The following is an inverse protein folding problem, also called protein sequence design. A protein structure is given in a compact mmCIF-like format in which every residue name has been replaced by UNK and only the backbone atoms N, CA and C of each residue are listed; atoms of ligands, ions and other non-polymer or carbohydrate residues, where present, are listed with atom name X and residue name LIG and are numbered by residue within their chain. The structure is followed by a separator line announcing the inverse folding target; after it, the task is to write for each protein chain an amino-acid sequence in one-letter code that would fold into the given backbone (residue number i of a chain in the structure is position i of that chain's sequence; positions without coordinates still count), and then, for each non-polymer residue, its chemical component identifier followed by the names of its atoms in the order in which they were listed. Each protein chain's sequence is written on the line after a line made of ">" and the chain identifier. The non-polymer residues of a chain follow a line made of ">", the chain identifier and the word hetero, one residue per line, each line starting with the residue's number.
data_IF_812603550029
#
_entry.id   IF_812603550029
#
_cell.length_a   1.000
_cell.length_b   1.000
_cell.length_c   1.000
_cell.angle_alpha   90.00
_cell.angle_beta   90.00
_cell.angle_gamma   90.00
#
_symmetry.space_group_name_H-M   'P 1'
#
loop_
_entity.id
_entity.type
_entity.pdbx_description
1 polymer ?
#
# COMPACT_ATOMS: atom_id res chain seq x y z
N UNK A 1 1.38 -18.63 23.37
CA UNK A 1 1.43 -17.43 22.79
C UNK A 1 0.14 -17.28 21.79
N UNK A 2 -0.40 -17.82 20.87
CA UNK A 2 -1.49 -17.55 20.69
C UNK A 2 -2.58 -16.21 21.37
N UNK A 3 -2.82 -16.79 23.05
CA UNK A 3 -3.53 -15.78 23.80
C UNK A 3 -3.39 -14.57 23.80
N UNK A 4 -1.79 -13.66 23.39
CA UNK A 4 -1.30 -12.90 23.84
C UNK A 4 -1.30 -11.83 22.38
N UNK A 5 -1.26 -12.55 21.31
CA UNK A 5 -2.06 -12.12 19.72
C UNK A 5 -3.24 -11.66 19.95
N UNK A 6 -4.25 -12.13 20.58
CA UNK A 6 -5.90 -12.11 20.28
C UNK A 6 -5.90 -10.77 21.76
N UNK A 7 -5.68 -11.32 22.32
CA UNK A 7 -5.61 -9.93 23.69
C UNK A 7 -4.70 -8.29 23.06
N UNK A 8 -4.01 -8.36 22.08
CA UNK A 8 -3.67 -6.95 21.86
C UNK A 8 -4.06 -6.74 20.36
N UNK A 9 -4.96 -7.85 19.92
CA UNK A 9 -5.69 -7.15 18.79
C UNK A 9 -6.37 -6.16 18.74
N UNK A 10 -7.70 -5.99 19.64
CA UNK A 10 -8.70 -5.15 19.94
C UNK A 10 -7.88 -3.45 20.11
N UNK A 11 -7.42 -3.56 21.27
CA UNK A 11 -6.44 -1.56 21.29
C UNK A 11 -6.25 -1.12 19.75
N UNK A 12 -5.34 -2.11 18.84
CA UNK A 12 -4.81 -2.01 17.62
C UNK A 12 -5.32 -1.68 16.66
N UNK A 13 -7.15 -2.14 16.72
CA UNK A 13 -7.73 -2.13 15.96
C UNK A 13 -8.52 -0.56 15.62
N UNK A 14 -8.90 0.04 17.10
CA UNK A 14 -9.34 0.68 17.90
C UNK A 14 -8.23 2.28 17.39
N UNK A 15 -6.53 1.95 17.23
CA UNK A 15 -6.02 2.79 16.89
C UNK A 15 -5.74 3.31 15.20
N UNK A 16 -6.26 2.19 14.53
CA UNK A 16 -6.24 2.33 12.95
C UNK A 16 -7.41 3.37 12.78
N UNK A 17 -6.87 4.60 12.14
CA UNK A 17 -8.32 4.66 11.30
C UNK A 17 -8.60 4.52 9.97
N UNK A 18 -9.52 3.67 10.45
CA UNK A 18 -10.87 3.52 9.21
C UNK A 18 -11.11 4.06 8.02
N UNK A 19 -11.68 5.04 9.12
CA UNK A 19 -12.83 6.34 8.19
C UNK A 19 -11.64 6.51 6.67
N UNK A 20 -10.54 7.02 6.79
CA UNK A 20 -10.25 7.09 4.91
C UNK A 20 -9.78 5.83 3.91
N UNK A 21 -9.50 4.32 4.91
CA UNK A 21 -9.98 3.10 4.31
C UNK A 21 -10.69 2.76 3.86
N UNK A 22 -11.80 2.89 4.56
CA UNK A 22 -13.47 2.88 4.16
C UNK A 22 -14.19 3.86 3.14
N UNK A 23 -13.99 5.05 3.26
CA UNK A 23 -14.20 6.26 2.86
C UNK A 23 -13.18 5.89 0.46
N UNK A 24 -12.05 5.66 0.74
CA UNK A 24 -11.21 4.93 -0.36
C UNK A 24 -11.88 3.84 -0.78
N UNK A 25 -12.08 3.02 0.20
CA UNK A 25 -12.96 1.54 -0.56
C UNK A 25 -14.07 1.57 -0.88
N UNK A 26 -15.00 2.69 -0.45
CA UNK A 26 -16.18 2.85 -0.94
C UNK A 26 -16.01 3.89 -2.29
N UNK A 27 -15.32 4.44 -2.59
CA UNK A 27 -14.90 5.40 -3.79
C UNK A 27 -14.77 4.46 -5.01
N UNK A 28 -14.14 3.78 -4.85
CA UNK A 28 -13.24 2.74 -5.86
C UNK A 28 -14.05 1.56 -6.03
N UNK A 29 -15.16 1.13 -4.99
CA UNK A 29 -16.17 0.11 -5.70
C UNK A 29 -17.53 1.00 -6.25
N UNK A 30 -18.00 2.19 -6.10
CA UNK A 30 -18.72 3.09 -6.92
C UNK A 30 -17.61 3.32 -7.86
N UNK A 31 -16.59 3.70 -8.16
CA UNK A 31 -16.25 3.56 -10.10
C UNK A 31 -15.79 2.85 -10.48
N UNK A 32 -16.29 1.61 -10.08
CA UNK A 32 -16.01 0.42 -10.51
C UNK A 32 -17.08 -0.09 -11.01
N UNK A 33 -17.90 0.02 -10.61
CA UNK A 33 -19.35 -0.42 -10.66
C UNK A 33 -19.73 0.58 -11.55
N UNK A 34 -19.81 1.78 -11.37
CA UNK A 34 -19.93 2.53 -12.86
C UNK A 34 -19.66 2.75 -14.20
N UNK A 35 -18.09 2.21 -13.88
CA UNK A 35 -17.15 2.19 -15.08
C UNK A 35 -17.66 0.87 -16.10
N UNK A 36 -18.00 -0.32 -15.33
CA UNK A 36 -18.08 -1.41 -15.53
C UNK A 36 -19.92 -1.46 -16.65
N UNK A 37 -20.88 -0.62 -15.33
CA UNK A 37 -22.08 -0.15 -16.16
C UNK A 37 -22.07 0.79 -17.41
N UNK A 38 -21.11 1.67 -17.71
CA UNK A 38 -20.63 2.30 -18.64
C UNK A 38 -19.80 1.88 -19.87
N UNK A 39 -19.50 0.81 -19.91
CA UNK A 39 -18.81 0.20 -20.80
C UNK A 39 -17.18 1.37 -20.66
N UNK A 40 -16.97 1.78 -20.00
CA UNK A 40 -15.86 2.69 -19.79
C UNK A 40 -14.27 2.48 -19.53
N UNK A 41 -13.30 2.88 -19.26
CA UNK A 41 -11.79 2.00 -19.20
C UNK A 41 -11.40 1.42 -17.94
N UNK A 42 -12.03 0.58 -17.58
CA UNK A 42 -11.94 -0.24 -16.70
C UNK A 42 -10.46 -0.27 -16.03
N UNK A 43 -9.51 -1.15 -17.15
CA UNK A 43 -8.27 -0.87 -16.11
C UNK A 43 -7.67 0.24 -16.00
N UNK A 44 -8.05 1.55 -16.35
CA UNK A 44 -7.85 2.74 -15.47
C UNK A 44 -8.03 2.97 -13.98
N UNK A 45 -9.41 2.28 -13.79
CA UNK A 45 -9.74 2.01 -12.39
C UNK A 45 -9.20 1.32 -11.80
N UNK A 46 -8.99 0.28 -12.53
CA UNK A 46 -7.72 -0.96 -11.43
C UNK A 46 -6.76 -0.59 -11.47
N UNK A 47 -6.00 0.37 -11.57
CA UNK A 47 -4.64 1.06 -12.05
C UNK A 47 -4.81 2.25 -10.96
N UNK A 48 -5.63 3.22 -11.06
CA UNK A 48 -5.68 3.99 -9.65
C UNK A 48 -6.26 3.33 -8.50
N UNK A 49 -7.08 2.55 -8.59
CA UNK A 49 -7.39 1.65 -7.19
C UNK A 49 -6.30 0.76 -6.65
N UNK A 50 -5.33 0.26 -7.42
CA UNK A 50 -3.79 -0.46 -6.88
C UNK A 50 -2.96 0.51 -6.39
N UNK A 51 -2.64 1.64 -6.93
CA UNK A 51 -2.04 2.62 -6.46
C UNK A 51 -2.39 3.51 -5.15
N UNK A 52 -3.93 3.92 -5.24
CA UNK A 52 -4.96 4.21 -3.86
C UNK A 52 -4.90 3.22 -2.78
N UNK A 53 -4.78 1.88 -3.11
CA UNK A 53 -4.82 1.07 -1.90
C UNK A 53 -3.31 0.98 -1.64
N UNK A 54 -2.32 0.88 -1.92
CA UNK A 54 -1.16 0.43 -1.91
C UNK A 54 -0.48 2.03 -1.13
N UNK A 55 -0.92 3.23 -1.50
CA UNK A 55 -1.06 4.11 -0.84
C UNK A 55 -1.82 4.37 0.85
N UNK A 56 -2.45 3.47 0.60
CA UNK A 56 -3.90 3.53 1.73
C UNK A 56 -3.14 2.53 2.91
N UNK A 57 -2.38 1.77 2.42
CA UNK A 57 -2.27 0.79 3.20
C UNK A 57 -0.58 0.86 3.78
N UNK A 58 0.37 1.98 3.11
CA UNK A 58 1.30 2.17 3.80
C UNK A 58 1.15 3.63 4.70
N UNK A 59 -0.08 4.59 4.36
CA UNK A 59 -0.33 5.31 5.25
C UNK A 59 -1.08 4.52 6.73
N UNK A 60 -1.67 3.94 6.53
CA UNK A 60 -2.18 3.19 7.63
C UNK A 60 -1.13 2.85 8.82
N UNK A 61 0.23 2.25 8.01
CA UNK A 61 1.37 2.52 8.97
C UNK A 61 1.90 3.22 10.21
N UNK A 62 0.96 4.47 9.67
CA UNK A 62 1.70 5.63 10.22
C UNK A 62 0.83 5.41 11.71
N UNK A 63 2.02 5.30 13.00
CA UNK A 63 1.85 4.93 14.22
C UNK A 63 1.55 6.46 15.23
N UNK A 64 0.79 7.09 15.33
CA UNK A 64 0.93 8.43 16.18
C UNK A 64 1.30 7.87 17.63
N UNK A 65 0.83 7.10 17.75
CA UNK A 65 0.70 6.32 19.31
C UNK A 65 2.36 5.61 19.05
N UNK A 66 3.28 5.38 19.09
CA UNK A 66 4.39 4.79 18.64
C UNK A 66 5.11 5.89 19.83
N UNK A 67 5.11 7.32 20.26
CA UNK A 67 5.69 8.10 21.16
C UNK A 67 5.10 7.70 22.91
N UNK A 68 4.17 7.65 22.97
CA UNK A 68 2.67 7.23 23.88
C UNK A 68 3.57 5.63 24.40
N UNK A 69 3.65 4.83 23.24
CA UNK A 69 3.96 3.54 23.85
C UNK A 69 5.39 2.92 23.40
N UNK A 70 6.12 4.32 23.89
CA UNK A 70 7.61 3.59 23.46
C UNK A 70 8.23 3.71 24.75
N UNK A 71 7.69 3.45 26.16
CA UNK A 71 7.65 3.10 27.52
C UNK A 71 7.75 1.55 28.04
N UNK A 72 6.27 1.36 26.64
CA UNK A 72 5.89 -0.61 26.92
C UNK A 72 7.20 -1.49 26.27
N UNK A 73 7.74 -2.66 26.45
CA UNK A 73 8.50 -3.08 25.76
C UNK A 73 8.23 -4.16 24.99
N UNK A 74 7.74 -3.82 23.96
CA UNK A 74 7.21 -4.46 23.32
C UNK A 74 8.17 -4.45 21.84
N UNK A 75 8.16 -5.06 20.52
CA UNK A 75 8.90 -4.79 19.79
C UNK A 75 8.63 -3.91 19.00
N UNK A 76 9.01 -3.33 18.67
CA UNK A 76 8.77 -2.05 16.85
C UNK A 76 7.97 -2.68 16.41
N UNK A 77 9.15 -4.10 15.12
CA UNK A 77 8.76 -5.10 14.63
C UNK A 77 6.96 -5.64 14.61
N UNK A 78 7.37 -6.30 16.17
CA UNK A 78 6.51 -6.80 16.27
C UNK A 78 4.85 -6.20 16.15
N UNK A 79 4.54 -4.67 16.57
CA UNK A 79 3.66 -3.63 16.21
C UNK A 79 3.22 -3.31 14.62
N UNK A 80 4.89 -3.03 14.24
CA UNK A 80 4.45 -2.45 12.46
C UNK A 80 3.61 -3.98 11.99
N UNK A 81 4.66 -5.40 12.26
CA UNK A 81 3.87 -6.65 11.46
C UNK A 81 2.51 -6.95 11.60
N UNK A 82 2.04 -6.90 13.24
CA UNK A 82 0.00 -6.98 13.40
C UNK A 82 -0.19 -6.04 12.87
N UNK A 83 -0.18 -4.89 12.58
CA UNK A 83 -0.82 -3.38 11.78
C UNK A 83 -0.49 -3.65 10.41
N UNK A 84 0.50 -4.12 9.73
CA UNK A 84 0.63 -4.74 8.22
C UNK A 84 -0.69 -5.86 8.06
N UNK A 85 -0.51 -6.73 8.85
CA UNK A 85 -1.63 -7.64 9.08
C UNK A 85 -3.11 -7.65 8.88
N UNK A 86 -3.17 -6.55 9.86
CA UNK A 86 -4.37 -5.91 10.12
C UNK A 86 -5.15 -5.10 9.16
N UNK A 87 -4.41 -4.27 8.43
CA UNK A 87 -4.66 -3.48 7.48
C UNK A 87 -4.68 -4.46 5.66
N UNK A 88 -3.47 -5.50 6.13
CA UNK A 88 -3.40 -6.00 4.73
C UNK A 88 -4.41 -6.83 4.42
N UNK A 89 -4.97 -7.91 5.32
CA UNK A 89 -6.18 -8.72 4.66
C UNK A 89 -7.39 -7.54 4.58
N UNK A 90 -7.45 -6.60 5.11
CA UNK A 90 -9.24 -6.03 4.45
C UNK A 90 -8.24 -5.19 2.67
N UNK A 91 -6.76 -4.70 2.81
CA UNK A 91 -7.00 -4.19 1.20
C UNK A 91 -6.73 -5.07 0.21
N UNK A 92 -6.39 -6.13 0.38
CA UNK A 92 -6.32 -7.35 -0.21
C UNK A 92 -7.97 -7.75 -0.66
N UNK A 93 -8.64 -7.65 0.10
CA UNK A 93 -10.35 -7.83 0.17
C UNK A 93 -10.73 -7.15 -0.68
N UNK A 94 -10.49 -5.57 -0.41
CA UNK A 94 -10.97 -4.77 -1.25
C UNK A 94 -10.02 -4.84 -2.62
N UNK A 95 -9.36 -4.78 -3.08
CA UNK A 95 -8.79 -5.43 -4.38
C UNK A 95 -9.17 -6.53 -5.08
N UNK A 96 -9.28 -7.48 -4.49
CA UNK A 96 -10.11 -8.36 -4.78
C UNK A 96 -11.86 -8.30 -4.93
N UNK A 97 -12.49 -7.49 -4.29
CA UNK A 97 -13.66 -6.99 -4.59
C UNK A 97 -14.10 -5.96 -6.34
N UNK A 98 -12.90 -5.16 -5.91
CA UNK A 98 -13.03 -4.30 -6.97
C UNK A 98 -12.28 -4.81 -8.57
N UNK A 99 -11.55 -5.83 -8.37
CA UNK A 99 -10.84 -7.07 -9.57
C UNK A 99 -12.25 -7.89 -9.89
N UNK A 100 -13.03 -8.59 -9.18
CA UNK A 100 -14.02 -9.46 -9.36
C UNK A 100 -15.35 -8.23 -9.74
N UNK A 101 -15.63 -7.11 -9.61
CA UNK A 101 -16.64 -6.67 -10.06
C UNK A 101 -15.85 -6.21 -11.84
N UNK A 102 -14.93 -5.79 -11.96
CA UNK A 102 -13.86 -5.62 -13.39
C UNK A 102 -13.90 -6.62 -14.04
N UNK A 103 -14.25 -8.03 -14.04
CA UNK A 103 -13.83 -9.01 -14.68
C UNK A 103 -11.93 -9.23 -14.64
N UNK A 104 -11.66 -8.24 -14.21
CA UNK A 104 -9.99 -8.43 -14.42
C UNK A 104 -9.26 -8.73 -13.45
N UNK A 105 -9.35 -9.91 -12.80
CA UNK A 105 -8.29 -10.25 -11.64
C UNK A 105 -7.54 -11.31 -11.96
N UNK A 106 -6.64 -10.42 -12.75
CA UNK A 106 -5.12 -11.51 -13.02
C UNK A 106 -4.01 -11.50 -12.04
N UNK A 107 -3.13 -12.50 -11.83
CA UNK A 107 -1.95 -12.66 -11.46
C UNK A 107 -0.85 -11.55 -10.84
N UNK A 108 -1.14 -10.68 -12.64
CA UNK A 108 -0.28 -9.59 -13.02
C UNK A 108 -0.68 -8.13 -11.85
N UNK A 109 -2.32 -8.00 -11.86
CA UNK A 109 -2.73 -7.26 -10.85
C UNK A 109 -2.47 -7.25 -9.07
N UNK A 110 -2.59 -7.98 -8.68
CA UNK A 110 -1.69 -8.65 -7.13
C UNK A 110 -0.12 -8.07 -7.60
N UNK A 111 0.48 -8.55 -8.47
CA UNK A 111 1.96 -8.27 -8.46
C UNK A 111 1.85 -6.99 -8.58
N UNK A 112 1.46 -5.94 -9.74
CA UNK A 112 1.43 -4.32 -9.35
C UNK A 112 1.08 -3.83 -7.87
N UNK A 113 0.05 -4.67 -7.40
CA UNK A 113 -0.30 -3.79 -5.88
C UNK A 113 0.71 -4.10 -4.67
N UNK A 114 1.39 -5.22 -5.16
CA UNK A 114 2.51 -5.23 -4.17
C UNK A 114 3.99 -4.73 -4.65
N UNK A 115 3.94 -4.28 -5.36
CA UNK A 115 5.39 -3.61 -6.22
C UNK A 115 5.11 -2.52 -5.51
N UNK A 116 3.95 -1.27 -6.00
CA UNK A 116 3.60 -0.21 -5.30
C UNK A 116 3.79 -0.18 -3.78
N UNK A 117 3.33 -1.00 -3.33
CA UNK A 117 3.06 -1.09 -1.62
C UNK A 117 4.71 -0.96 -1.03
N UNK A 118 5.35 -2.11 -1.61
CA UNK A 118 6.71 -2.93 -1.49
C UNK A 118 7.31 -1.55 -1.51
N UNK A 119 7.18 -0.44 -2.53
CA UNK A 119 8.07 0.50 -2.82
C UNK A 119 7.80 1.49 -1.87
N UNK A 120 6.59 1.95 -1.88
CA UNK A 120 6.16 2.57 -1.03
C UNK A 120 6.82 2.78 0.51
N UNK A 121 6.56 1.28 0.75
CA UNK A 121 7.48 0.86 2.26
C UNK A 121 9.20 1.07 2.36
N UNK A 122 9.84 0.73 1.03
CA UNK A 122 11.47 0.84 1.02
C UNK A 122 11.36 2.49 0.99
N UNK A 123 10.12 3.44 0.43
CA UNK A 123 10.57 4.84 0.42
C UNK A 123 10.38 5.36 2.34
N UNK A 124 9.17 4.60 2.95
CA UNK A 124 8.97 5.48 4.29
C UNK A 124 10.13 4.66 5.28
N UNK A 125 10.62 3.63 5.02
CA UNK A 125 12.04 3.38 5.58
C UNK A 125 13.11 4.20 5.80
N UNK A 126 13.45 4.54 4.52
CA UNK A 126 14.64 5.26 3.83
C UNK A 126 14.45 6.65 4.17
N UNK A 127 13.27 7.61 4.55
CA UNK A 127 13.26 9.10 5.05
C UNK A 127 13.12 8.89 6.66
N UNK A 128 14.54 9.92 7.01
CA UNK A 128 14.07 10.22 8.61
C UNK A 128 13.57 12.14 8.66
N UNK A 129 13.01 12.40 9.58
CA UNK A 129 12.67 11.28 10.52
C UNK A 129 11.21 10.68 10.24
N UNK A 130 11.07 9.25 11.26
CA UNK A 130 10.03 8.15 11.03
C UNK A 130 8.93 8.78 10.63
N UNK A 131 8.21 9.72 11.26
CA UNK A 131 6.69 10.08 10.89
C UNK A 131 6.56 11.13 9.52
N UNK A 132 7.57 11.87 8.70
CA UNK A 132 7.52 12.40 7.70
C UNK A 132 7.92 11.27 7.09
N UNK A 133 8.99 9.97 7.11
CA UNK A 133 9.04 8.85 5.99
C UNK A 133 7.67 7.67 6.14
N UNK A 134 6.66 7.71 7.07
CA UNK A 134 5.12 7.07 6.49
C UNK A 134 4.53 8.46 5.23
N UNK A 135 4.15 9.58 5.36
CA UNK A 135 3.26 10.59 4.67
C UNK A 135 4.47 10.36 3.09
N UNK A 136 5.80 10.27 3.26
CA UNK A 136 6.49 10.17 1.92
C UNK A 136 6.35 9.09 1.24
N UNK A 137 5.96 7.59 1.89
CA UNK A 137 6.21 6.63 1.80
C UNK A 137 5.09 5.93 0.83
N UNK A 138 3.52 6.66 1.49
CA UNK A 138 1.75 6.88 1.06
C UNK A 138 2.03 7.87 0.21
N UNK A 139 2.12 8.74 -0.26
CA UNK A 139 2.29 9.21 -1.14
C UNK A 139 3.33 8.83 -2.63
N UNK A 140 4.66 8.11 -2.20
CA UNK A 140 5.03 7.36 -3.50
C UNK A 140 4.32 6.44 -4.83
N UNK A 141 3.87 5.46 -3.85
CA UNK A 141 2.30 4.76 -5.20
C UNK A 141 1.87 5.62 -5.88
N UNK A 142 1.85 7.16 -5.45
CA UNK A 142 0.38 7.45 -6.06
C UNK A 142 1.13 8.26 -6.85
N UNK A 143 2.34 9.50 -6.72
CA UNK A 143 3.28 9.75 -7.23
C UNK A 143 3.99 9.23 -8.32
N UNK A 144 4.34 7.69 -8.01
CA UNK A 144 4.93 6.60 -9.39
C UNK A 144 3.49 6.48 -10.18
N UNK A 145 2.51 6.08 -9.46
CA UNK A 145 1.43 6.21 -11.10
C UNK A 145 1.54 7.42 -11.77
N UNK A 146 1.08 8.59 -11.05
CA UNK A 146 0.83 9.88 -11.86
C UNK A 146 2.47 10.09 -12.66
N UNK A 147 2.67 9.71 -12.65
CA UNK A 147 4.50 9.48 -13.38
C UNK A 147 4.67 8.89 -14.64
N UNK A 148 3.84 7.54 -14.27
CA UNK A 148 3.67 6.11 -15.47
C UNK A 148 2.76 7.02 -16.60
N UNK A 149 1.81 8.08 -16.08
CA UNK A 149 0.91 8.38 -16.88
C UNK A 149 0.82 9.44 -17.72
N UNK A 150 1.23 10.72 -16.77
CA UNK A 150 1.47 11.93 -17.36
C UNK A 150 2.79 12.06 -18.40
N UNK A 151 3.43 11.36 -19.20
CA UNK A 151 4.12 11.29 -20.17
C UNK A 151 5.20 12.66 -20.00
N UNK A 152 5.36 12.83 -18.42
CA UNK A 152 6.29 13.90 -18.42
C UNK A 152 7.54 13.77 -18.33
N UNK A 153 7.81 12.08 -18.65
CA UNK A 153 9.53 12.22 -18.68
C UNK A 153 9.69 11.21 -19.84
N UNK A 154 10.39 11.31 -20.14
CA UNK A 154 11.59 10.51 -21.68
C UNK A 154 12.86 9.54 -21.45
N UNK A 155 13.14 8.88 -21.85
CA UNK A 155 13.85 7.76 -22.21
C UNK A 155 14.12 7.01 -20.62
N UNK A 156 14.99 6.76 -19.85
CA UNK A 156 15.17 5.41 -19.16
C UNK A 156 14.33 6.16 -17.76
N UNK A 157 13.76 7.31 -17.49
CA UNK A 157 13.02 7.57 -16.39
C UNK A 157 11.32 6.84 -16.80
N UNK A 158 11.25 6.94 -18.03
CA UNK A 158 9.79 6.71 -18.43
C UNK A 158 9.36 5.16 -18.73
N UNK A 159 10.80 4.71 -18.79
CA UNK A 159 10.84 3.20 -18.37
C UNK A 159 10.69 2.50 -17.35
N UNK A 160 11.24 3.35 -16.40
CA UNK A 160 11.67 2.99 -14.94
C UNK A 160 10.20 3.26 -14.15
N UNK A 161 9.47 4.04 -14.65
CA UNK A 161 7.88 4.55 -14.20
C UNK A 161 7.19 3.27 -14.64
N UNK A 162 7.40 2.71 -15.54
CA UNK A 162 6.55 1.92 -16.60
C UNK A 162 6.92 0.39 -15.45
N UNK A 163 7.78 -0.11 -15.05
CA UNK A 163 8.55 -1.27 -14.18
C UNK A 163 7.47 -1.84 -13.78
N UNK A 164 6.68 -1.24 -12.70
CA UNK A 164 5.91 -1.45 -11.77
C UNK A 164 4.56 -2.55 -12.47
N UNK A 165 4.53 -2.11 -13.97
CA UNK A 165 3.40 -2.75 -14.81
C UNK A 165 3.64 -4.02 -15.47
N UNK A 166 5.05 -3.98 -16.19
CA UNK A 166 5.66 -4.86 -17.05
C UNK A 166 6.54 -5.63 -15.96
N UNK A 167 7.13 -5.44 -14.66
CA UNK A 167 7.82 -6.61 -13.92
C UNK A 167 8.10 -5.98 -12.54
N UNK A 168 6.46 -6.48 -12.16
CA UNK A 168 6.17 -5.98 -10.89
C UNK A 168 7.24 -7.13 -9.62
N UNK A 169 7.61 -8.27 -10.16
CA UNK A 169 8.44 -9.11 -9.22
C UNK A 169 9.48 -8.40 -8.96
N UNK A 170 10.22 -7.61 -10.15
CA UNK A 170 11.64 -6.72 -9.87
C UNK A 170 11.98 -6.14 -9.00
N UNK A 171 10.15 -4.93 -8.94
CA UNK A 171 10.39 -3.93 -8.18
C UNK A 171 9.82 -4.28 -6.94
N UNK A 172 9.45 -5.54 -6.17
CA UNK A 172 9.06 -6.10 -5.12
C UNK A 172 10.60 -6.40 -4.71
N UNK A 173 11.02 -7.29 -5.17
CA UNK A 173 12.61 -7.84 -4.90
C UNK A 173 13.26 -6.63 -4.56
N UNK A 174 13.73 -5.56 -5.35
CA UNK A 174 14.46 -4.59 -5.19
C UNK A 174 13.90 -3.73 -4.02
N UNK A 175 12.32 -3.04 -4.12
CA UNK A 175 12.43 -2.61 -2.90
C UNK A 175 12.31 -3.27 -1.43
N UNK A 176 12.22 -5.15 -1.34
CA UNK A 176 12.60 -5.71 -0.31
C UNK A 176 14.15 -5.55 -0.25
N UNK A 177 14.93 -5.15 -0.93
CA UNK A 177 16.71 -5.80 -0.56
C UNK A 177 16.86 -3.89 -0.08
N UNK A 178 16.00 -2.92 -0.56
CA UNK A 178 16.59 -1.66 0.24
C UNK A 178 15.87 -1.64 1.60
N UNK A 179 14.58 -2.23 1.72
CA UNK A 179 14.04 -2.43 3.51
C UNK A 179 15.19 -3.47 4.07
N UNK A 180 16.07 -4.28 3.46
CA UNK A 180 16.85 -4.87 4.39
C UNK A 180 17.89 -4.35 4.49
N UNK A 181 18.71 -3.74 3.56
CA UNK A 181 20.10 -3.12 3.64
C UNK A 181 19.48 -1.62 4.93
N UNK A 182 18.48 -1.66 4.89
CA UNK A 182 18.19 0.07 6.06
C UNK A 182 17.74 -0.70 7.21
N UNK A 183 17.62 -1.95 7.62
CA UNK A 183 17.99 -2.75 8.79
C UNK A 183 19.12 -2.71 9.44
N UNK A 184 20.02 -3.21 8.61
CA UNK A 184 21.08 -3.45 9.08
C UNK A 184 22.24 -2.12 9.26
N UNK A 185 21.94 -1.22 8.68
CA UNK A 185 22.45 0.21 8.79
C UNK A 185 21.87 1.57 10.52
#
# INVERSE_FOLDING_TARGET
>A
MIAVHVQSAPPTSRAVRWLPLVGLGGVLLAAAAVSDAANGPVETVLLVATAALAGGAVAALHDPAATLLAAVPTSVMHRRALRLLLVGVPVLALWWSVAGLTSGADAAGLGRLLALTTAGLAVAVSVRPHARGVLVGASAPLVWFGLDHMAVLDGLPADAAGWWRTDPWAVVAAALLVCALRRAS
#
